data_IF_631600451365
#
_entry.id   IF_631600451365
#
_cell.length_a   1.000
_cell.length_b   1.000
_cell.length_c   1.000
_cell.angle_alpha   90.00
_cell.angle_beta   90.00
_cell.angle_gamma   90.00
#
_symmetry.space_group_name_H-M   'P 1'
#
loop_
_entity.id
_entity.type
_entity.pdbx_description
1 polymer ?
#
# COMPACT_ATOMS: atom_id res chain seq x y z
N UNK A 1 -21.47 20.45 -6.52
CA UNK A 1 -20.57 19.56 -7.33
C UNK A 1 -20.78 18.79 -6.34
N UNK A 2 -20.73 17.19 -7.28
CA UNK A 2 -21.12 16.18 -6.63
C UNK A 2 -19.73 15.36 -5.80
N UNK A 3 -19.67 15.55 -4.18
CA UNK A 3 -18.54 14.63 -4.00
C UNK A 3 -18.30 13.23 -3.60
N UNK A 4 -17.68 12.45 -4.99
CA UNK A 4 -17.29 11.37 -4.79
C UNK A 4 -16.47 11.01 -3.49
N UNK A 5 -17.69 9.76 -3.25
CA UNK A 5 -16.66 9.66 -1.40
C UNK A 5 -16.29 8.78 -2.17
N UNK A 6 -14.98 7.87 -1.15
CA UNK A 6 -13.79 6.83 -1.62
C UNK A 6 -14.67 5.36 -0.83
N UNK A 7 -15.09 4.80 -1.31
CA UNK A 7 -16.10 3.27 -0.67
C UNK A 7 -15.07 2.64 -0.22
N UNK A 8 -13.84 2.64 -0.59
CA UNK A 8 -12.69 1.16 -0.25
C UNK A 8 -12.45 1.40 1.18
N UNK A 9 -12.65 -0.15 2.01
CA UNK A 9 -12.41 -0.17 2.93
C UNK A 9 -10.63 -0.16 3.49
N UNK A 10 -10.51 0.08 4.79
CA UNK A 10 -9.53 0.66 5.15
C UNK A 10 -8.78 -0.48 6.69
N UNK A 11 -7.62 -1.06 6.71
CA UNK A 11 -7.33 -1.64 7.53
C UNK A 11 -5.92 -1.31 7.98
N UNK A 12 -5.76 -1.31 9.11
CA UNK A 12 -4.16 -0.54 9.51
C UNK A 12 -3.57 -2.21 9.68
N UNK A 13 -2.01 -2.45 9.68
CA UNK A 13 -1.38 -3.07 10.28
C UNK A 13 0.10 -2.64 10.78
N UNK A 14 1.12 -2.83 10.72
CA UNK A 14 2.61 -2.86 11.23
C UNK A 14 3.31 -3.93 10.32
N UNK A 15 4.34 -3.08 10.16
CA UNK A 15 5.69 -3.91 9.95
C UNK A 15 6.44 -4.58 10.58
N UNK A 16 6.67 -6.26 10.05
CA UNK A 16 7.43 -6.87 11.48
C UNK A 16 8.68 -6.23 12.04
N UNK A 17 9.70 -5.78 10.52
CA UNK A 17 10.90 -5.16 10.93
C UNK A 17 10.26 -3.30 11.96
N UNK A 18 9.64 -2.86 11.73
CA UNK A 18 9.05 -1.46 12.47
C UNK A 18 7.89 -1.95 13.22
N UNK A 19 8.22 -2.25 15.27
CA UNK A 19 7.13 -2.75 15.67
C UNK A 19 6.31 -1.21 15.73
N UNK A 20 6.33 0.05 15.94
CA UNK A 20 5.82 0.56 16.16
C UNK A 20 4.89 1.42 14.62
N UNK A 21 5.26 0.82 13.67
CA UNK A 21 5.18 1.40 12.34
C UNK A 21 3.40 1.19 12.61
N UNK A 22 3.02 2.33 11.85
CA UNK A 22 1.42 1.67 11.53
C UNK A 22 1.47 2.40 9.64
N UNK A 23 0.75 1.43 9.10
CA UNK A 23 0.58 1.67 7.76
C UNK A 23 -1.24 1.74 7.62
N UNK A 24 -1.72 2.22 7.06
CA UNK A 24 -3.23 2.34 6.53
C UNK A 24 -3.18 1.80 5.20
N UNK A 25 -3.98 0.55 4.75
CA UNK A 25 -3.61 0.01 3.54
C UNK A 25 -5.37 0.16 2.89
N UNK A 26 -5.85 0.00 1.57
CA UNK A 26 -6.93 0.11 1.34
C UNK A 26 -7.60 -1.20 0.89
N UNK A 27 -8.55 -1.89 0.91
CA UNK A 27 -8.92 -3.00 0.50
C UNK A 27 -9.07 -3.31 -1.31
N UNK A 28 -8.51 -2.33 -2.37
CA UNK A 28 -8.54 -2.58 -3.02
C UNK A 28 -8.15 -1.50 -4.50
N UNK A 29 -7.79 -1.29 -5.29
CA UNK A 29 -7.61 -0.13 -6.51
C UNK A 29 -8.61 0.08 -7.29
N UNK A 30 -8.60 1.52 -6.91
CA UNK A 30 -9.87 2.00 -8.13
C UNK A 30 -9.33 1.62 -9.80
N UNK A 31 -10.68 1.16 -10.05
CA UNK A 31 -10.22 1.37 -12.10
C UNK A 31 -9.20 2.52 -12.62
N UNK A 32 -9.53 3.92 -11.73
CA UNK A 32 -8.46 4.52 -12.61
C UNK A 32 -7.24 4.57 -12.05
N UNK A 33 -7.03 3.82 -10.64
CA UNK A 33 -5.71 3.49 -10.75
C UNK A 33 -4.87 2.36 -11.57
N UNK A 34 -6.00 1.83 -11.80
CA UNK A 34 -5.61 0.73 -12.94
C UNK A 34 -5.29 0.32 -14.21
N UNK A 35 -5.63 1.89 -14.48
CA UNK A 35 -5.60 2.13 -16.49
C UNK A 35 -4.20 2.08 -16.37
N UNK A 36 -3.20 3.27 -15.82
CA UNK A 36 -2.23 2.96 -16.04
C UNK A 36 -0.91 2.15 -15.60
N UNK A 37 -1.23 0.90 -15.41
CA UNK A 37 -0.96 -0.32 -14.62
C UNK A 37 -0.24 -0.94 -16.05
N UNK A 38 1.08 -1.07 -16.70
CA UNK A 38 1.42 -1.96 -17.72
C UNK A 38 1.45 -3.27 -17.19
N UNK A 39 0.74 -4.33 -17.58
CA UNK A 39 0.48 -5.31 -17.28
C UNK A 39 1.95 -6.43 -17.65
N UNK A 40 3.03 -6.98 -16.89
CA UNK A 40 4.50 -7.10 -17.25
C UNK A 40 5.17 -8.01 -16.46
N UNK A 41 6.24 -7.58 -15.91
CA UNK A 41 7.15 -7.90 -14.91
C UNK A 41 6.40 -7.75 -13.46
N UNK A 42 6.16 -8.89 -13.05
CA UNK A 42 5.51 -8.70 -11.94
C UNK A 42 6.07 -8.19 -10.57
N UNK A 43 7.29 -8.16 -10.65
CA UNK A 43 8.13 -7.23 -9.52
C UNK A 43 7.94 -5.88 -9.67
N UNK A 44 8.00 -4.78 -11.12
CA UNK A 44 7.73 -3.92 -11.44
C UNK A 44 6.34 -3.37 -11.18
N UNK A 45 5.49 -4.32 -11.65
CA UNK A 45 4.04 -4.30 -11.32
C UNK A 45 3.49 -4.03 -9.97
N UNK A 46 4.21 -4.67 -9.18
CA UNK A 46 4.38 -4.82 -7.46
C UNK A 46 4.47 -3.24 -7.03
N UNK A 47 5.34 -2.96 -7.12
CA UNK A 47 6.53 -2.07 -7.13
C UNK A 47 5.61 -0.52 -7.14
N UNK A 48 4.61 -0.30 -8.50
CA UNK A 48 3.79 0.65 -8.79
C UNK A 48 2.61 0.70 -8.26
N UNK A 49 2.30 -0.57 -7.93
CA UNK A 49 0.86 -0.54 -7.43
C UNK A 49 0.68 -0.31 -5.70
N UNK A 50 2.16 -1.11 -4.75
CA UNK A 50 1.61 -0.79 -3.42
C UNK A 50 1.59 0.49 -2.76
N UNK A 51 1.86 1.56 -3.71
CA UNK A 51 1.65 3.32 -3.36
C UNK A 51 0.39 3.53 -3.40
N UNK A 52 -0.46 3.02 -4.64
CA UNK A 52 -1.83 2.95 -4.78
C UNK A 52 -2.82 2.55 -4.04
N UNK A 53 -2.17 1.60 -2.69
CA UNK A 53 -2.64 0.39 -2.07
C UNK A 53 -2.65 0.99 -0.61
N UNK A 54 -1.01 1.41 -0.54
CA UNK A 54 -1.08 2.81 0.85
C UNK A 54 -2.29 3.49 1.15
N UNK A 55 -2.55 4.18 1.98
CA UNK A 55 -3.81 5.21 2.01
C UNK A 55 -2.92 6.05 3.10
N UNK A 56 -1.90 5.48 3.98
CA UNK A 56 -1.13 6.43 5.00
C UNK A 56 -0.53 5.62 5.87
N UNK A 57 0.91 5.97 5.98
CA UNK A 57 1.85 5.49 6.96
C UNK A 57 2.26 6.76 7.99
N UNK A 58 3.32 6.48 8.99
CA UNK A 58 4.00 7.25 9.92
C UNK A 58 5.12 6.96 9.98
N UNK A 59 6.12 6.43 8.60
CA UNK A 59 7.51 6.84 8.48
C UNK A 59 8.26 8.07 8.60
N UNK A 60 8.86 8.70 9.12
CA UNK A 60 9.71 9.88 9.07
C UNK A 60 11.34 9.67 8.51
N UNK A 61 12.10 10.51 7.86
CA UNK A 61 13.30 10.85 7.95
C UNK A 61 14.30 10.97 9.03
N UNK A 62 15.38 11.36 8.74
CA UNK A 62 16.24 11.29 9.53
C UNK A 62 16.01 12.84 10.04
N UNK A 63 15.41 13.07 9.38
CA UNK A 63 15.18 14.93 9.70
C UNK A 63 14.00 14.91 10.41
N UNK A 64 12.68 14.17 10.80
CA UNK A 64 11.42 13.95 11.38
C UNK A 64 10.81 14.44 9.94
N UNK A 65 11.26 14.55 8.77
CA UNK A 65 9.96 14.62 7.66
C UNK A 65 8.89 13.44 7.11
N UNK A 66 7.71 13.17 7.15
CA UNK A 66 6.85 12.54 6.61
C UNK A 66 7.72 11.85 5.32
N UNK A 67 8.12 10.61 5.48
CA UNK A 67 8.31 9.91 4.24
C UNK A 67 7.41 9.73 3.25
N UNK A 68 7.17 10.35 1.54
CA UNK A 68 5.85 10.47 1.19
C UNK A 68 5.96 8.58 0.91
N UNK A 69 4.64 8.39 -0.02
CA UNK A 69 4.24 7.10 -0.15
C UNK A 69 4.63 7.15 -1.41
N UNK A 70 5.57 6.38 -2.21
CA UNK A 70 5.69 6.78 -3.50
C UNK A 70 7.05 5.07 -3.86
N UNK A 71 7.01 5.05 -5.07
CA UNK A 71 8.04 4.29 -5.22
C UNK A 71 9.28 3.79 -5.16
N UNK A 72 10.13 5.34 -4.57
CA UNK A 72 11.16 5.21 -4.40
C UNK A 72 11.56 5.49 -2.58
N UNK A 73 10.21 5.42 -2.20
CA UNK A 73 9.84 5.43 -0.60
C UNK A 73 10.41 3.75 -0.24
N UNK A 74 8.84 3.18 -0.99
CA UNK A 74 9.47 1.76 -1.20
C UNK A 74 10.81 0.53 -0.95
N UNK A 75 11.17 1.58 -1.63
CA UNK A 75 12.96 0.82 -1.74
C UNK A 75 13.55 0.83 -0.55
N UNK A 76 13.35 1.89 0.16
CA UNK A 76 13.85 2.17 1.60
C UNK A 76 13.59 0.42 2.44
N UNK A 77 12.07 0.20 2.37
CA UNK A 77 12.07 -1.22 3.25
C UNK A 77 12.82 -2.42 2.62
N UNK A 78 13.20 -3.23 3.91
CA UNK A 78 13.93 -4.61 3.29
C UNK A 78 12.92 -5.19 2.99
N UNK A 79 13.23 -6.55 1.94
CA UNK A 79 12.05 -7.64 0.99
C UNK A 79 11.31 -8.32 2.09
N UNK A 80 11.99 -8.10 2.86
CA UNK A 80 11.00 -8.93 4.11
C UNK A 80 9.55 -8.25 4.44
N UNK A 81 9.46 -6.72 4.81
CA UNK A 81 8.42 -6.21 4.73
C UNK A 81 7.59 -5.75 3.84
N UNK A 82 8.20 -5.74 2.28
CA UNK A 82 7.32 -6.01 1.08
C UNK A 82 6.61 -7.16 1.24
N UNK A 83 7.67 -7.99 1.48
CA UNK A 83 6.65 -9.46 1.54
C UNK A 83 5.55 -9.61 2.09
N UNK A 84 5.97 -9.33 3.65
CA UNK A 84 5.00 -8.94 4.19
C UNK A 84 3.61 -8.01 4.06
N UNK A 85 4.21 -6.97 3.33
CA UNK A 85 2.67 -6.10 2.78
C UNK A 85 2.17 -6.28 2.01
N UNK A 86 2.52 -7.06 1.04
CA UNK A 86 1.94 -7.64 0.03
C UNK A 86 0.96 -9.01 0.31
N UNK A 87 1.41 -9.67 1.54
CA UNK A 87 0.66 -10.76 2.11
C UNK A 87 -0.27 -10.01 2.70
N UNK A 88 -0.51 -9.17 3.35
CA UNK A 88 -1.16 -8.83 4.34
C UNK A 88 -2.19 -7.77 3.33
N UNK A 89 -2.20 -7.23 2.09
CA UNK A 89 -2.82 -6.75 1.26
C UNK A 89 -3.64 -7.89 0.27
N UNK A 90 -2.92 -8.92 0.08
CA UNK A 90 -3.58 -10.24 -0.54
C UNK A 90 -4.99 -10.72 0.60
N UNK A 91 -4.70 -10.92 1.32
CA UNK A 91 -5.33 -11.22 2.52
C UNK A 91 -6.63 -10.65 2.86
N UNK A 92 -6.21 -9.02 2.94
CA UNK A 92 -7.29 -8.48 2.79
C UNK A 92 -8.43 -8.32 1.85
N UNK A 93 -7.97 -7.70 0.53
CA UNK A 93 -8.78 -8.19 -0.50
C UNK A 93 -9.63 -9.79 -1.16
N UNK A 94 -9.05 -10.62 -0.22
CA UNK A 94 -9.35 -12.38 -0.60
C UNK A 94 -10.42 -12.41 0.58
N UNK A 95 -10.37 -11.67 1.74
CA UNK A 95 -11.17 -11.46 2.82
C UNK A 95 -12.59 -10.96 2.37
N UNK A 96 -12.39 -9.89 1.72
CA UNK A 96 -13.83 -8.92 0.77
C UNK A 96 -14.53 -9.94 -0.11
N UNK A 97 -13.53 -10.75 -0.92
CA UNK A 97 -14.29 -11.37 -2.01
C UNK A 97 -14.99 -12.56 -1.79
N UNK A 98 -15.52 -12.54 -0.21
CA UNK A 98 -16.22 -13.99 0.26
C UNK A 98 -16.86 -12.90 0.89
N UNK A 99 -17.51 -11.99 0.86
CA UNK A 99 -18.71 -11.24 1.75
C UNK A 99 -19.31 -10.97 0.57
#
# INVERSE_FOLDING_TARGET
MPILKDFRQIKEISLPSYQDSKIIIYSGLLFGDAINLEIGDEIKYTLKILPKLIKEWNFVDEENQPIPIDENSLKLFGMKDIEFLITEIQNFVAAQKKT
#
